data_IF_006779693148
#
_entry.id   IF_006779693148
#
_cell.length_a   1.000
_cell.length_b   1.000
_cell.length_c   1.000
_cell.angle_alpha   90.00
_cell.angle_beta   90.00
_cell.angle_gamma   90.00
#
_symmetry.space_group_name_H-M   'P 1'
#
loop_
_entity.id
_entity.type
_entity.pdbx_description
1 polymer ?
#
# COMPACT_ATOMS: atom_id res chain seq x y z
N UNK A 1 15.95 -0.31 -9.89
CA UNK A 1 15.16 0.20 -8.47
C UNK A 1 15.99 0.09 -7.05
N UNK A 2 17.27 -0.37 -7.01
CA UNK A 2 18.20 -0.27 -5.71
C UNK A 2 18.90 1.15 -5.42
N UNK A 3 18.71 1.96 -6.44
CA UNK A 3 19.57 3.25 -6.09
C UNK A 3 18.04 4.53 -5.62
N UNK A 4 16.94 3.87 -5.86
CA UNK A 4 15.59 4.53 -5.50
C UNK A 4 15.53 4.31 -4.34
N UNK A 5 15.16 3.28 -3.65
CA UNK A 5 15.52 2.56 -2.06
C UNK A 5 16.27 3.44 -1.50
N UNK A 6 17.81 3.31 -1.79
CA UNK A 6 18.61 3.53 -1.14
C UNK A 6 18.73 4.89 -1.02
N UNK A 7 18.05 6.40 -1.67
CA UNK A 7 18.00 7.34 -1.71
C UNK A 7 16.53 7.47 -0.62
N UNK A 8 15.65 6.75 -0.66
CA UNK A 8 14.69 6.86 0.01
C UNK A 8 15.27 6.82 1.50
N UNK A 9 15.99 5.60 1.67
CA UNK A 9 16.69 5.26 2.86
C UNK A 9 16.97 6.35 3.99
N UNK A 10 18.14 6.87 3.23
CA UNK A 10 18.73 7.64 3.30
C UNK A 10 18.11 9.04 3.84
N UNK A 11 17.21 9.66 3.27
CA UNK A 11 16.46 10.73 3.30
C UNK A 11 15.27 10.32 4.95
N UNK A 12 14.91 8.77 4.68
CA UNK A 12 14.23 8.53 6.22
C UNK A 12 15.32 8.68 7.45
N UNK A 13 16.48 8.02 7.18
CA UNK A 13 17.42 7.94 8.22
C UNK A 13 17.84 9.38 8.87
N UNK A 14 18.03 10.60 8.27
CA UNK A 14 17.74 11.68 8.51
C UNK A 14 16.84 12.17 9.61
N UNK A 15 15.65 12.00 8.60
CA UNK A 15 14.57 12.78 9.84
C UNK A 15 14.68 11.65 11.24
N UNK A 16 14.40 10.44 11.10
CA UNK A 16 14.02 9.55 12.09
C UNK A 16 15.33 9.93 13.18
N UNK A 17 16.75 10.01 12.27
CA UNK A 17 17.51 10.69 13.48
C UNK A 17 17.40 11.80 14.46
N UNK A 18 17.07 13.06 13.43
CA UNK A 18 16.11 14.19 14.22
C UNK A 18 15.27 14.04 15.19
N UNK A 19 13.71 13.01 14.53
CA UNK A 19 12.94 12.74 15.94
C UNK A 19 13.53 11.88 17.37
N UNK A 20 14.55 10.71 16.67
CA UNK A 20 15.07 10.17 18.11
C UNK A 20 15.73 11.41 18.82
N UNK A 21 16.52 12.04 18.48
CA UNK A 21 17.00 13.10 19.24
C UNK A 21 16.29 14.12 19.40
N UNK A 22 14.94 14.55 19.82
CA UNK A 22 14.31 15.23 19.85
C UNK A 22 13.62 15.34 21.36
N UNK A 23 14.39 16.34 21.92
CA UNK A 23 14.31 16.49 24.01
C UNK A 23 12.79 16.48 24.23
N UNK A 24 11.77 16.70 23.36
CA UNK A 24 10.36 17.03 24.10
C UNK A 24 9.47 16.07 23.46
N UNK A 25 8.46 15.30 23.97
CA UNK A 25 7.37 14.29 23.54
C UNK A 25 6.26 15.32 23.42
N UNK A 26 6.05 15.03 22.07
CA UNK A 26 4.68 15.84 21.54
C UNK A 26 5.39 16.96 20.14
N UNK A 27 6.36 17.77 20.66
CA UNK A 27 6.93 18.74 19.60
C UNK A 27 7.20 18.03 18.19
N UNK A 28 7.69 17.15 18.11
CA UNK A 28 7.84 16.48 16.90
C UNK A 28 6.58 15.82 15.73
N UNK A 29 5.10 16.49 15.93
CA UNK A 29 4.19 15.76 14.92
C UNK A 29 4.49 16.34 13.57
N UNK A 30 5.35 17.37 13.00
CA UNK A 30 5.14 17.92 11.84
C UNK A 30 6.29 17.64 11.15
N UNK A 31 7.32 16.48 11.91
CA UNK A 31 8.28 15.64 11.56
C UNK A 31 8.30 14.27 11.32
N UNK A 32 7.23 13.80 12.31
CA UNK A 32 6.27 12.48 12.08
C UNK A 32 5.50 12.54 10.81
N UNK A 33 4.39 13.72 10.56
CA UNK A 33 4.38 13.76 9.21
C UNK A 33 4.88 14.02 7.99
N UNK A 34 6.05 14.59 7.95
CA UNK A 34 7.52 14.40 7.11
C UNK A 34 7.83 13.19 6.81
N UNK A 35 7.62 12.63 7.97
CA UNK A 35 8.47 11.01 7.74
C UNK A 35 7.61 10.01 6.92
N UNK A 36 6.16 10.00 8.01
CA UNK A 36 5.29 9.35 7.21
C UNK A 36 4.98 9.55 5.40
N UNK A 37 5.06 11.31 5.20
CA UNK A 37 5.26 11.23 3.62
C UNK A 37 6.29 10.53 2.77
N UNK A 38 7.42 10.24 3.68
CA UNK A 38 8.33 9.18 2.96
C UNK A 38 8.03 7.98 2.92
N UNK A 39 7.95 7.29 4.24
CA UNK A 39 7.35 5.93 4.82
C UNK A 39 7.15 6.02 5.81
N UNK A 40 6.23 5.32 6.84
CA UNK A 40 5.88 4.99 7.77
C UNK A 40 7.06 4.02 8.99
N UNK A 41 7.30 2.87 8.29
CA UNK A 41 8.86 2.31 8.45
C UNK A 41 9.65 2.69 7.17
N UNK A 42 10.56 1.96 7.77
CA UNK A 42 12.18 2.47 6.77
C UNK A 42 11.96 1.73 5.54
N UNK A 43 12.34 2.63 4.62
CA UNK A 43 11.78 2.29 3.32
C UNK A 43 12.75 1.36 2.88
N UNK A 44 11.58 0.09 2.23
CA UNK A 44 12.29 -1.19 0.97
C UNK A 44 11.90 -1.47 -0.10
N UNK A 45 10.57 -0.94 -0.36
CA UNK A 45 10.47 -0.48 -1.69
C UNK A 45 10.58 0.55 -2.85
N UNK A 46 10.43 0.76 -3.78
CA UNK A 46 10.65 1.79 -4.72
C UNK A 46 9.83 2.82 -4.97
N UNK A 47 8.65 2.69 -4.14
CA UNK A 47 7.29 3.38 -3.93
C UNK A 47 6.57 3.61 -2.51
N UNK A 48 6.42 4.41 -2.04
CA UNK A 48 5.60 4.88 -0.82
C UNK A 48 4.49 3.62 -0.74
N UNK A 49 3.87 4.07 -1.54
CA UNK A 49 2.90 2.73 -1.92
C UNK A 49 2.72 1.32 -2.03
N UNK A 50 3.95 0.84 -2.22
CA UNK A 50 4.32 -0.17 -2.05
C UNK A 50 4.86 -0.75 -0.72
N UNK A 51 5.67 0.66 -0.10
CA UNK A 51 5.99 0.46 1.86
C UNK A 51 4.61 0.58 2.61
N UNK A 52 3.66 1.03 2.04
CA UNK A 52 2.06 1.29 2.73
C UNK A 52 1.44 -0.20 3.10
N UNK A 53 1.73 -1.03 1.65
CA UNK A 53 1.44 -1.82 1.55
C UNK A 53 1.64 -3.01 2.36
N UNK A 54 3.01 -3.10 2.22
CA UNK A 54 4.13 -3.57 2.86
C UNK A 54 3.75 -3.98 4.56
N UNK A 55 3.69 -2.37 5.13
CA UNK A 55 3.61 -2.32 6.15
C UNK A 55 2.30 -2.93 6.91
N UNK A 56 0.73 -2.76 6.38
CA UNK A 56 -0.11 -3.12 7.15
C UNK A 56 -0.13 -5.21 7.25
N UNK A 57 0.69 -5.49 6.26
CA UNK A 57 1.26 -6.89 6.15
C UNK A 57 2.37 -7.25 7.63
N UNK A 58 2.96 -6.44 8.07
CA UNK A 58 3.75 -6.06 8.73
C UNK A 58 3.16 -5.93 10.47
N UNK A 59 2.67 -4.87 10.43
CA UNK A 59 1.88 -4.66 11.77
C UNK A 59 1.03 -5.82 11.69
N UNK A 60 0.03 -6.55 11.26
CA UNK A 60 -0.58 -7.74 10.85
C UNK A 60 0.15 -8.77 11.68
N UNK A 61 1.20 -8.97 11.25
CA UNK A 61 2.28 -10.06 11.91
C UNK A 61 2.63 -9.83 13.28
N UNK A 62 3.46 -8.62 13.35
CA UNK A 62 3.85 -7.95 15.10
C UNK A 62 2.73 -7.94 15.87
N UNK A 63 1.35 -7.97 15.76
CA UNK A 63 0.27 -7.62 16.84
C UNK A 63 -0.47 -8.81 17.06
N UNK A 64 -0.43 -9.87 15.12
CA UNK A 64 -1.19 -10.98 15.47
C UNK A 64 -0.53 -12.63 15.34
N UNK A 65 0.91 -12.14 15.09
CA UNK A 65 1.29 -12.96 14.57
C UNK A 65 1.07 -14.42 13.67
N UNK A 66 -0.12 -13.09 12.83
CA UNK A 66 -0.62 -13.98 11.53
C UNK A 66 -0.16 -13.82 10.52
N UNK A 67 -0.11 -14.67 9.26
CA UNK A 67 0.63 -14.04 8.05
C UNK A 67 -0.60 -13.35 7.95
N UNK A 68 -0.81 -12.45 6.85
CA UNK A 68 -1.67 -11.44 6.52
C UNK A 68 -2.06 -12.17 5.11
N UNK A 69 -1.08 -12.25 4.00
CA UNK A 69 -1.25 -12.98 2.99
C UNK A 69 -2.04 -14.35 3.01
N UNK A 70 -1.95 -15.20 4.29
CA UNK A 70 -2.46 -16.82 4.63
C UNK A 70 -4.04 -16.00 5.35
N UNK A 71 -4.04 -15.58 6.37
CA UNK A 71 -4.99 -14.69 6.98
C UNK A 71 -6.22 -13.84 5.95
N UNK A 72 -5.85 -13.59 5.02
CA UNK A 72 -6.95 -12.47 4.30
C UNK A 72 -7.64 -13.06 3.11
N UNK A 73 -7.36 -14.33 2.70
CA UNK A 73 -8.70 -14.76 2.13
C UNK A 73 -9.67 -15.55 3.22
N UNK A 74 -9.33 -16.28 3.90
CA UNK A 74 -10.12 -16.69 4.98
C UNK A 74 -10.91 -15.69 5.79
N UNK A 75 -10.09 -14.39 6.02
CA UNK A 75 -11.09 -13.43 6.95
C UNK A 75 -12.15 -12.46 5.49
N UNK A 76 -11.89 -12.39 4.57
CA UNK A 76 -12.90 -11.97 3.19
C UNK A 76 -14.13 -12.95 3.01
N UNK A 77 -14.25 -13.82 3.49
CA UNK A 77 -14.99 -14.96 3.55
C UNK A 77 -16.27 -14.91 4.64
N UNK A 78 -15.14 -14.23 5.90
CA UNK A 78 -16.04 -14.36 7.22
C UNK A 78 -16.79 -12.87 7.25
N UNK A 79 -16.26 -11.58 6.56
CA UNK A 79 -16.79 -10.39 6.57
C UNK A 79 -18.09 -10.37 6.00
N UNK A 80 -19.10 -9.65 6.40
CA UNK A 80 -20.19 -8.73 5.53
C UNK A 80 -20.38 -8.55 4.14
N UNK A 81 -21.31 -8.88 3.53
CA UNK A 81 -20.78 -8.41 2.22
C UNK A 81 -21.10 -6.98 2.51
N UNK A 82 -21.62 -6.18 3.24
CA UNK A 82 -21.57 -4.37 3.35
C UNK A 82 -20.32 -4.06 3.42
N UNK A 83 -19.28 -4.60 4.27
CA UNK A 83 -17.89 -4.15 4.65
C UNK A 83 -16.84 -4.38 3.78
N UNK A 84 -17.51 -5.78 2.81
CA UNK A 84 -16.81 -6.24 1.30
C UNK A 84 -17.01 -4.80 0.32
N UNK A 85 -18.12 -4.49 0.11
CA UNK A 85 -18.52 -3.36 -0.35
C UNK A 85 -17.67 -2.09 -0.09
N UNK A 86 -17.36 -1.61 0.92
CA UNK A 86 -16.80 -0.79 1.18
C UNK A 86 -15.65 -0.62 0.81
N UNK A 87 -14.82 -1.78 1.48
CA UNK A 87 -13.36 -1.92 0.90
C UNK A 87 -13.52 -2.40 -0.77
N UNK A 88 -14.25 -3.32 -1.62
CA UNK A 88 -14.65 -3.18 -3.02
C UNK A 88 -14.45 -1.65 -3.91
N UNK A 89 -15.17 -0.45 -2.67
CA UNK A 89 -15.64 0.82 -3.45
C UNK A 89 -13.79 1.60 -3.31
N UNK A 90 -13.53 1.22 -2.16
CA UNK A 90 -12.08 2.10 -1.71
C UNK A 90 -10.79 1.72 -3.19
N UNK A 91 -10.90 0.51 -2.77
CA UNK A 91 -10.23 -0.79 -4.05
C UNK A 91 -10.34 0.31 -5.73
N UNK A 92 -11.54 0.60 -5.81
CA UNK A 92 -12.17 0.97 -7.57
C UNK A 92 -11.94 2.51 -6.94
N UNK A 93 -12.20 3.37 -6.48
CA UNK A 93 -11.36 4.89 -6.31
C UNK A 93 -9.86 4.99 -6.27
N UNK A 94 -9.15 3.60 -5.90
CA UNK A 94 -7.67 3.77 -6.51
C UNK A 94 -7.28 3.11 -7.75
N UNK A 95 -8.54 2.11 -8.02
CA UNK A 95 -7.67 1.32 -9.52
C UNK A 95 -7.73 3.07 -9.94
N UNK A 96 -9.43 4.02 -10.02
CA UNK A 96 -9.47 4.80 -11.08
C UNK A 96 -8.54 6.36 -11.01
N UNK A 97 -7.78 6.00 -9.71
CA UNK A 97 -6.75 7.39 -9.65
C UNK A 97 -5.13 6.55 -10.51
N UNK A 98 -5.12 5.37 -10.29
CA UNK A 98 -4.46 4.84 -11.17
C UNK A 98 -4.57 5.02 -12.43
N UNK A 99 -5.66 4.37 -12.99
CA UNK A 99 -5.84 4.63 -14.49
C UNK A 99 -5.92 6.08 -15.02
N UNK A 100 -6.28 7.25 -14.25
CA UNK A 100 -5.71 8.42 -14.65
C UNK A 100 -4.09 8.88 -14.86
N UNK A 101 -3.18 8.33 -13.75
CA UNK A 101 -2.07 8.44 -13.80
C UNK A 101 -1.54 7.74 -15.33
N UNK A 102 -1.89 6.80 -15.87
CA UNK A 102 -1.91 5.91 -16.72
C UNK A 102 -2.34 6.82 -18.17
N UNK A 103 -3.21 6.95 -17.83
CA UNK A 103 -3.12 7.88 -19.10
C UNK A 103 -2.98 9.46 -19.27
N UNK A 104 -2.27 10.20 -18.11
CA UNK A 104 -1.47 10.83 -18.23
C UNK A 104 -0.15 10.28 -18.84
N UNK A 105 0.87 9.22 -18.79
CA UNK A 105 1.70 8.55 -19.33
C UNK A 105 1.43 8.15 -20.90
N UNK A 106 -0.11 7.97 -20.89
CA UNK A 106 -0.24 7.68 -22.60
C UNK A 106 -0.20 9.22 -23.58
N UNK A 107 -0.65 10.02 -22.52
CA UNK A 107 -0.82 11.27 -23.42
C UNK A 107 0.77 11.68 -23.70
N UNK A 108 1.44 12.10 -22.22
CA UNK A 108 2.94 12.06 -22.72
C UNK A 108 3.80 11.74 -23.51
N UNK A 109 3.46 10.43 -23.78
CA UNK A 109 4.47 9.44 -24.85
C UNK A 109 3.41 9.96 -26.05
N UNK A 110 2.45 9.99 -26.43
CA UNK A 110 2.21 10.99 -28.03
C UNK A 110 2.45 12.04 -28.16
N UNK A 111 2.45 12.94 -27.32
CA UNK A 111 2.60 14.12 -27.22
C UNK A 111 4.36 14.20 -27.58
N UNK A 112 5.24 13.19 -26.79
CA UNK A 112 6.34 13.02 -27.49
C UNK A 112 7.07 12.55 -28.94
N UNK A 113 5.84 11.83 -29.09
CA UNK A 113 6.28 11.05 -30.36
C UNK A 113 5.72 12.32 -31.58
N UNK A 114 4.90 12.75 -31.28
CA UNK A 114 4.46 14.34 -32.63
C UNK A 114 5.45 15.10 -32.46
N UNK A 115 6.16 15.73 -31.37
CA UNK A 115 7.43 16.62 -31.40
C UNK A 115 8.09 16.08 -32.37
N UNK A 116 8.78 14.58 -32.34
CA UNK A 116 10.08 14.30 -32.73
C UNK A 116 9.11 14.02 -34.69
N UNK A 117 8.24 13.73 -34.81
CA UNK A 117 7.48 13.15 -35.99
C UNK A 117 7.25 14.61 -37.04
N UNK A 118 6.68 15.50 -36.37
CA UNK A 118 6.02 16.53 -37.35
C UNK A 118 6.52 18.08 -36.84
N UNK A 119 7.46 18.16 -36.08
CA UNK A 119 7.63 19.22 -35.58
C UNK A 119 6.53 20.48 -34.88
N UNK A 120 5.41 20.08 -34.46
CA UNK A 120 4.35 20.49 -34.04
C UNK A 120 4.73 21.02 -32.48
N UNK A 121 5.73 21.50 -32.24
CA UNK A 121 6.09 21.89 -31.08
C UNK A 121 4.69 22.96 -29.68
N UNK A 122 3.99 23.93 -30.45
CA UNK A 122 3.22 24.13 -29.58
C UNK A 122 1.99 23.29 -29.39
N UNK A 123 1.77 22.55 -30.24
CA UNK A 123 0.38 21.82 -30.06
C UNK A 123 0.66 20.71 -28.74
N UNK A 124 1.79 20.13 -29.00
CA UNK A 124 2.57 18.98 -28.07
C UNK A 124 2.93 19.17 -26.71
N UNK A 125 3.54 20.60 -26.84
CA UNK A 125 3.97 20.92 -25.29
C UNK A 125 2.56 21.10 -24.02
N UNK A 126 1.41 21.57 -24.95
CA UNK A 126 -0.24 21.62 -24.36
C UNK A 126 -0.20 19.84 -24.27
N UNK A 127 -0.25 19.25 -24.82
CA UNK A 127 -0.86 17.97 -24.83
C UNK A 127 0.27 17.22 -23.48
N UNK A 128 1.49 17.37 -23.46
CA UNK A 128 2.32 17.18 -22.14
C UNK A 128 2.18 17.26 -21.52
N UNK A 129 1.96 18.75 -21.03
CA UNK A 129 1.80 19.82 -19.76
C UNK A 129 0.56 18.96 -19.34
N UNK A 130 -0.39 19.13 -20.01
CA UNK A 130 -2.03 18.32 -19.73
C UNK A 130 -1.44 16.89 -19.41
N UNK A 131 -0.62 16.10 -20.29
CA UNK A 131 -0.64 14.85 -19.25
C UNK A 131 0.75 14.71 -18.12
N UNK A 132 1.18 15.22 -18.00
CA UNK A 132 2.02 15.62 -17.00
C UNK A 132 1.55 16.18 -15.37
N UNK A 133 0.57 17.15 -15.72
CA UNK A 133 -0.68 17.41 -14.61
C UNK A 133 -1.87 16.20 -14.60
N UNK A 134 -2.20 15.72 -15.28
CA UNK A 134 -3.02 14.19 -15.42
C UNK A 134 -1.94 12.96 -14.39
N UNK A 135 -0.76 13.01 -14.46
CA UNK A 135 -0.20 11.85 -13.91
C UNK A 135 0.23 12.71 -12.50
N UNK A 136 0.45 13.84 -12.13
CA UNK A 136 0.88 14.28 -10.71
C UNK A 136 -0.62 14.14 -9.92
N UNK A 137 -1.68 14.20 -10.79
CA UNK A 137 -3.03 14.71 -9.77
C UNK A 137 -3.27 13.21 -9.69
N UNK A 138 -3.38 12.10 -10.52
CA UNK A 138 -3.53 10.56 -10.48
C UNK A 138 -2.79 10.30 -9.37
N UNK A 139 -1.54 10.51 -9.37
CA UNK A 139 -0.41 9.74 -8.50
C UNK A 139 -1.06 10.48 -6.61
N UNK A 140 -1.32 11.95 -6.96
CA UNK A 140 -1.89 12.30 -5.34
C UNK A 140 -2.73 11.76 -5.03
N UNK A 141 -3.94 11.23 -5.84
CA UNK A 141 -4.98 11.44 -5.66
C UNK A 141 -4.99 9.28 -5.08
N UNK A 142 -4.32 8.61 -5.90
CA UNK A 142 -3.96 7.46 -5.77
C UNK A 142 -3.20 7.36 -4.21
N UNK A 143 -2.13 8.11 -3.97
CA UNK A 143 -1.76 8.16 -2.41
C UNK A 143 -2.74 8.19 -1.07
N UNK A 144 -3.95 9.19 -1.41
CA UNK A 144 -4.75 9.63 -0.53
C UNK A 144 -5.46 8.05 -0.79
N UNK A 145 -6.19 7.52 -1.43
CA UNK A 145 -7.07 6.40 -1.33
C UNK A 145 -6.12 5.04 -1.31
N UNK A 146 -4.85 5.28 -1.32
CA UNK A 146 -4.62 3.59 -0.72
C UNK A 146 -4.39 4.13 0.74
N UNK A 147 -4.28 5.50 1.37
CA UNK A 147 -4.03 5.43 2.90
C UNK A 147 -5.68 5.17 3.34
N UNK A 148 -6.17 5.37 2.84
CA UNK A 148 -8.10 5.37 3.15
C UNK A 148 -8.10 3.48 3.05
N UNK A 149 -7.67 2.96 2.11
CA UNK A 149 -7.60 1.79 1.59
C UNK A 149 -6.82 0.78 2.80
N UNK A 150 -5.84 1.28 2.61
CA UNK A 150 -5.17 0.27 4.14
C UNK A 150 -5.46 0.66 5.36
N UNK A 151 -6.21 2.03 5.63
CA UNK A 151 -6.50 1.60 7.00
C UNK A 151 -8.32 1.27 6.88
N UNK A 152 -8.89 1.34 6.42
CA UNK A 152 -10.16 0.82 5.93
C UNK A 152 -9.68 -1.36 6.60
N UNK A 153 -8.63 -1.81 5.63
CA UNK A 153 -8.26 -3.25 5.79
C UNK A 153 -7.74 -3.64 6.90
N UNK A 154 -7.07 -2.87 8.04
CA UNK A 154 -6.12 -2.58 9.37
C UNK A 154 -7.73 -2.98 10.15
N UNK A 155 -8.99 -2.06 10.03
CA UNK A 155 -10.17 -1.60 10.55
C UNK A 155 -10.71 -2.60 10.66
N UNK A 156 -10.78 -3.42 9.42
CA UNK A 156 -11.58 -4.64 9.16
C UNK A 156 -10.55 -5.88 10.09
N UNK A 157 -9.35 -6.03 9.60
CA UNK A 157 -8.91 -7.30 10.35
C UNK A 157 -8.58 -6.97 12.42
N UNK A 158 -9.25 -5.65 12.67
CA UNK A 158 -9.10 -5.85 13.79
C UNK A 158 -10.64 -5.67 14.34
N UNK A 159 -11.68 -5.38 13.93
CA UNK A 159 -13.08 -5.87 14.07
C UNK A 159 -13.58 -6.96 14.00
N UNK A 160 -12.69 -7.83 13.22
CA UNK A 160 -13.06 -9.62 12.29
C UNK A 160 -12.03 -10.32 13.08
N UNK A 161 -10.85 -9.94 14.30
CA UNK A 161 -9.57 -11.06 14.26
C UNK A 161 -10.81 -11.86 15.33
N UNK A 162 -11.86 -12.05 16.22
CA UNK A 162 -12.24 -12.24 16.89
C UNK A 162 -13.05 -13.61 16.62
N UNK A 163 -13.32 -13.17 15.55
CA UNK A 163 -14.64 -13.67 14.42
C UNK A 163 -13.61 -15.17 13.90
N UNK A 164 -12.55 -14.72 13.36
CA UNK A 164 -11.37 -15.37 13.03
C UNK A 164 -11.18 -15.94 13.91
N UNK A 165 -10.32 -15.97 15.15
CA UNK A 165 -10.21 -16.74 16.21
C UNK A 165 -10.85 -18.08 16.76
N UNK A 166 -12.51 -17.60 16.86
CA UNK A 166 -13.61 -18.07 16.92
C UNK A 166 -13.95 -19.52 15.95
N UNK A 167 -13.84 -19.19 14.83
CA UNK A 167 -13.72 -20.00 12.90
C UNK A 167 -12.16 -20.59 13.51
N UNK A 168 -11.17 -20.40 13.63
CA UNK A 168 -10.39 -21.52 13.86
C UNK A 168 -9.92 -22.17 14.94
N UNK A 169 -10.85 -21.89 16.00
CA UNK A 169 -11.00 -22.54 17.55
C UNK A 169 -11.93 -23.52 16.98
N UNK A 170 -12.34 -24.63 15.90
CA UNK A 170 -12.96 -25.42 15.41
C UNK A 170 -12.47 -26.42 16.08
N UNK A 171 -13.05 -27.55 17.20
CA UNK A 171 -12.92 -27.79 18.59
C UNK A 171 -12.22 -29.91 17.99
N UNK A 172 -12.19 -29.93 16.44
CA UNK A 172 -12.05 -31.43 16.51
C UNK A 172 -11.07 -31.49 14.86
N UNK A 173 -9.97 -31.24 14.81
CA UNK A 173 -9.29 -31.79 14.13
C UNK A 173 -8.45 -32.96 14.93
N UNK A 174 -9.14 -34.08 14.44
CA UNK A 174 -9.01 -35.23 14.66
C UNK A 174 -7.10 -35.45 14.50
N UNK A 175 -6.37 -36.07 15.79
CA UNK A 175 -4.82 -36.17 15.60
C UNK A 175 -4.27 -36.61 14.17
N UNK A 176 -4.80 -37.43 13.55
CA UNK A 176 -4.01 -38.17 11.96
C UNK A 176 -4.13 -36.54 11.05
N UNK A 177 -5.52 -35.87 10.99
CA UNK A 177 -6.13 -35.02 9.68
C UNK A 177 -4.65 -33.38 10.52
N UNK A 178 -4.50 -33.12 11.45
CA UNK A 178 -3.82 -32.16 11.72
C UNK A 178 -2.47 -32.45 11.83
N UNK A 179 -1.55 -33.73 11.93
CA UNK A 179 -0.15 -34.06 11.24
C UNK A 179 -0.31 -34.37 9.44
N UNK A 180 -1.42 -34.16 9.09
CA UNK A 180 -1.28 -34.25 7.64
C UNK A 180 -1.53 -32.80 6.93
N UNK A 181 -2.30 -32.11 7.70
CA UNK A 181 -2.05 -30.64 7.33
C UNK A 181 -0.41 -29.92 7.76
N UNK A 182 -0.01 -30.03 9.02
CA UNK A 182 1.56 -29.97 9.20
C UNK A 182 2.54 -30.19 8.24
N UNK A 183 2.08 -31.61 8.02
CA UNK A 183 3.03 -31.68 6.96
C UNK A 183 2.74 -31.05 5.54
N UNK A 184 2.08 -30.42 4.74
CA UNK A 184 1.53 -29.68 3.50
C UNK A 184 1.78 -28.44 3.75
N UNK A 185 1.89 -28.27 5.13
CA UNK A 185 2.24 -26.54 5.39
C UNK A 185 3.61 -26.79 5.26
N UNK A 186 4.72 -27.44 6.11
CA UNK A 186 5.80 -27.17 6.36
C UNK A 186 6.78 -27.47 4.97
N UNK A 187 6.19 -28.09 3.91
CA UNK A 187 7.01 -28.43 2.61
C UNK A 187 7.10 -27.51 1.45
N UNK A 188 6.71 -26.25 1.66
CA UNK A 188 6.14 -25.05 1.52
C UNK A 188 7.41 -23.59 1.77
N UNK A 189 8.73 -24.51 2.76
CA UNK A 189 9.49 -23.18 2.77
C UNK A 189 10.83 -23.98 2.11
#
# INVERSE_FOLDING_TARGET
>A
AEHLASRRRKRWSGLWQQLKNEPVPGKGSGLRDRIRRISAAMPERPTWMGDRLCEIGAVVRQEYGLDFRVAWPRLWLLIPEETRGELRGARLELDRAIGLSGWGLTYILIAAAAIVADGAVLLSCAAMACGICLVAIGWRRARARLDEYADLIEATIDLHREQLAKSMLVKDLGEDTGRAVTRLLRKGR
#
